data_IF_733724792523
#
_entry.id   IF_733724792523
#
_cell.length_a   1.000
_cell.length_b   1.000
_cell.length_c   1.000
_cell.angle_alpha   90.00
_cell.angle_beta   90.00
_cell.angle_gamma   90.00
#
_symmetry.space_group_name_H-M   'P 1'
#
loop_
_entity.id
_entity.type
_entity.pdbx_description
1 polymer ?
#
# COMPACT_ATOMS: atom_id res chain seq x y z
N UNK A 1 4.85 -15.13 -16.88
CA UNK A 1 4.88 -14.88 -15.96
C UNK A 1 3.63 -16.40 -15.28
N UNK A 2 4.40 -17.27 -14.63
CA UNK A 2 3.02 -18.78 -14.14
C UNK A 2 1.98 -18.22 -13.98
N UNK A 3 0.60 -18.47 -14.33
CA UNK A 3 -0.65 -18.43 -13.79
C UNK A 3 -0.56 -19.17 -12.79
N UNK A 4 0.23 -20.68 -12.79
CA UNK A 4 -0.03 -21.44 -12.27
C UNK A 4 0.76 -21.30 -10.58
N UNK A 5 -0.08 -21.89 -9.32
CA UNK A 5 0.63 -22.17 -7.78
C UNK A 5 2.23 -22.49 -8.23
N UNK A 6 3.04 -22.29 -7.36
CA UNK A 6 4.39 -22.69 -7.21
C UNK A 6 4.39 -24.25 -6.94
N UNK A 7 4.71 -25.22 -7.42
CA UNK A 7 5.36 -26.73 -7.25
C UNK A 7 6.10 -26.72 -6.32
N UNK A 8 5.46 -26.26 -5.22
CA UNK A 8 6.60 -26.77 -3.59
C UNK A 8 5.45 -27.58 -3.16
N UNK A 9 6.00 -28.25 -2.02
CA UNK A 9 4.99 -28.84 -0.99
C UNK A 9 4.71 -27.89 -0.11
N UNK A 10 3.30 -27.20 0.02
CA UNK A 10 2.21 -26.38 0.42
C UNK A 10 1.42 -27.52 1.77
N UNK A 11 1.30 -26.46 3.01
CA UNK A 11 0.34 -26.86 3.42
C UNK A 11 -1.36 -26.33 3.06
N UNK A 12 -0.49 -24.86 2.56
CA UNK A 12 -1.95 -24.34 1.69
C UNK A 12 -1.20 -23.22 0.93
N UNK A 13 -2.01 -22.90 -0.47
CA UNK A 13 -1.41 -21.72 -1.18
C UNK A 13 -2.60 -21.77 -2.21
N UNK A 14 -2.84 -20.08 -2.02
CA UNK A 14 -3.56 -19.39 -2.68
C UNK A 14 -3.70 -17.92 -3.45
N UNK A 15 -3.76 -17.29 -4.56
CA UNK A 15 -3.90 -16.22 -5.29
C UNK A 15 -4.42 -15.52 -4.28
N UNK A 16 -3.21 -14.54 -4.38
CA UNK A 16 -3.62 -12.85 -3.81
C UNK A 16 -4.35 -12.04 -4.57
N UNK A 17 -5.68 -11.73 -4.23
CA UNK A 17 -6.32 -11.33 -5.19
C UNK A 17 -6.20 -9.65 -5.34
N UNK A 18 -5.40 -9.28 -4.16
CA UNK A 18 -4.70 -8.13 -4.16
C UNK A 18 -4.21 -7.54 -5.09
N UNK A 19 -3.61 -8.44 -5.58
CA UNK A 19 -2.36 -8.10 -6.59
C UNK A 19 -3.07 -8.22 -8.11
N UNK A 20 -2.46 -7.21 -9.16
CA UNK A 20 -3.02 -7.34 -10.43
C UNK A 20 -2.15 -8.35 -11.36
N UNK A 21 -0.96 -8.94 -10.60
CA UNK A 21 -0.22 -9.94 -11.09
C UNK A 21 -0.53 -11.21 -10.14
N UNK A 22 -0.64 -12.66 -11.20
CA UNK A 22 -0.49 -13.83 -10.49
C UNK A 22 0.44 -14.20 -9.31
N UNK A 23 0.08 -13.44 -8.26
CA UNK A 23 0.91 -13.51 -7.19
C UNK A 23 0.08 -14.44 -5.96
N UNK A 24 1.02 -15.64 -5.45
CA UNK A 24 0.29 -16.53 -4.44
C UNK A 24 0.83 -16.22 -3.76
N UNK A 25 0.36 -16.52 -2.39
CA UNK A 25 0.81 -16.71 -1.22
C UNK A 25 0.51 -18.17 -0.66
N UNK A 26 1.60 -19.13 -0.05
CA UNK A 26 1.66 -20.39 0.60
C UNK A 26 2.47 -20.10 1.96
N UNK A 27 1.78 -20.80 3.04
CA UNK A 27 2.31 -21.92 3.86
C UNK A 27 2.44 -22.84 3.85
N UNK A 28 4.45 -22.48 4.04
CA UNK A 28 4.84 -24.12 3.92
C UNK A 28 5.25 -24.08 5.28
N UNK A 29 6.14 -25.64 5.50
CA UNK A 29 6.69 -25.72 6.69
C UNK A 29 7.76 -25.52 6.75
N UNK A 30 8.58 -25.16 7.71
CA UNK A 30 9.95 -24.82 7.84
C UNK A 30 11.11 -25.50 7.41
N UNK A 31 10.92 -26.99 6.99
CA UNK A 31 11.73 -27.81 6.35
C UNK A 31 11.80 -27.71 4.82
N UNK A 32 10.60 -27.68 4.31
CA UNK A 32 10.48 -27.28 3.14
C UNK A 32 10.85 -25.68 2.40
N UNK A 33 10.96 -24.66 3.61
CA UNK A 33 11.72 -23.17 3.03
C UNK A 33 13.00 -23.82 2.77
N UNK A 34 14.32 -24.61 3.47
CA UNK A 34 15.51 -24.71 3.22
C UNK A 34 15.31 -25.12 1.65
N UNK A 35 14.29 -25.87 1.23
CA UNK A 35 14.29 -26.47 -0.12
C UNK A 35 14.33 -25.59 -0.79
N UNK A 36 13.28 -24.28 -0.71
CA UNK A 36 12.61 -23.70 -1.38
C UNK A 36 13.26 -22.19 -1.67
N UNK A 37 14.01 -21.65 -0.60
CA UNK A 37 14.64 -20.72 -0.68
C UNK A 37 15.84 -20.73 -1.57
N UNK A 38 16.96 -20.94 -2.46
CA UNK A 38 17.28 -21.16 -3.64
C UNK A 38 16.96 -20.81 -4.82
N UNK A 39 15.05 -20.80 -4.85
CA UNK A 39 14.61 -20.65 -6.05
C UNK A 39 13.82 -19.52 -6.00
N UNK A 40 13.89 -18.98 -4.39
CA UNK A 40 12.62 -17.74 -4.37
C UNK A 40 13.38 -16.55 -4.84
N UNK A 41 12.32 -15.25 -5.45
CA UNK A 41 12.79 -14.00 -5.78
C UNK A 41 13.14 -13.83 -4.20
N UNK A 42 14.03 -12.57 -4.45
CA UNK A 42 14.08 -11.41 -3.14
C UNK A 42 13.34 -10.64 -2.66
N UNK A 43 13.31 -10.41 -1.30
CA UNK A 43 12.41 -9.60 -0.98
C UNK A 43 12.17 -8.23 -1.83
N UNK A 44 13.27 -7.85 -2.90
CA UNK A 44 12.71 -6.19 -3.81
C UNK A 44 11.65 -6.70 -4.80
N UNK A 45 11.73 -8.12 -5.20
CA UNK A 45 10.42 -8.44 -5.82
C UNK A 45 9.42 -8.22 -5.66
N UNK A 46 9.09 -8.77 -3.77
CA UNK A 46 7.82 -8.65 -3.41
C UNK A 46 7.60 -7.14 -3.15
N UNK A 47 8.71 -6.14 -2.97
CA UNK A 47 8.33 -4.81 -2.51
C UNK A 47 7.98 -4.34 -3.92
N UNK A 48 8.34 -4.45 -5.23
CA UNK A 48 7.87 -3.80 -5.90
C UNK A 48 6.38 -4.29 -6.49
N UNK A 49 5.78 -5.13 -6.29
CA UNK A 49 4.85 -5.61 -6.57
C UNK A 49 3.69 -5.51 -5.27
N UNK A 50 3.74 -5.45 -4.34
CA UNK A 50 3.06 -4.72 -3.46
C UNK A 50 2.82 -3.30 -3.30
N UNK A 51 3.82 -2.60 -4.07
CA UNK A 51 4.20 -0.82 -4.26
C UNK A 51 3.20 -0.77 -5.29
N UNK A 52 3.76 -1.21 -6.34
CA UNK A 52 2.41 -1.18 -7.71
C UNK A 52 1.03 -1.43 -7.45
N UNK A 53 0.32 -2.51 -6.49
CA UNK A 53 -0.91 -3.10 -5.85
C UNK A 53 -1.15 -1.83 -4.86
N UNK A 54 -1.14 -1.15 -4.38
CA UNK A 54 -1.15 0.23 -3.24
C UNK A 54 -1.70 -1.35 -2.25
N UNK A 55 -0.52 -2.21 -2.21
CA UNK A 55 -0.74 -2.74 -0.75
C UNK A 55 0.36 -2.02 0.46
N UNK A 56 -0.18 -1.66 1.22
CA UNK A 56 0.76 -1.24 2.54
C UNK A 56 1.03 -2.16 3.10
N UNK A 57 1.96 -2.36 4.11
CA UNK A 57 2.43 -3.26 5.09
C UNK A 57 2.49 -2.75 6.32
N UNK A 58 2.19 -3.64 7.36
CA UNK A 58 2.30 -3.55 9.19
C UNK A 58 3.40 -3.23 9.36
N UNK A 59 4.50 -2.49 9.82
CA UNK A 59 5.51 -2.42 10.29
C UNK A 59 6.24 -1.19 9.47
N UNK A 60 6.49 -1.54 8.32
CA UNK A 60 6.72 -0.46 7.00
C UNK A 60 6.55 0.51 6.77
N UNK A 61 4.62 0.63 6.44
CA UNK A 61 3.89 1.78 5.98
C UNK A 61 3.01 2.20 6.94
N UNK A 62 3.52 1.27 8.38
CA UNK A 62 2.06 2.04 9.67
C UNK A 62 2.16 1.01 10.56
N UNK A 63 2.54 1.89 11.68
CA UNK A 63 2.51 1.16 13.44
C UNK A 63 1.34 0.80 13.68
N UNK A 64 0.49 -0.14 14.88
CA UNK A 64 -0.69 -0.38 15.61
C UNK A 64 -0.96 1.10 16.56
N UNK A 65 -2.67 1.32 15.58
CA UNK A 65 -3.40 2.49 16.37
C UNK A 65 -2.83 3.73 15.63
N UNK A 66 -2.22 3.90 14.31
CA UNK A 66 -1.26 5.14 13.62
C UNK A 66 -2.56 5.21 12.37
N UNK A 67 -3.22 4.60 12.02
CA UNK A 67 -4.43 4.50 10.89
C UNK A 67 -5.46 4.06 10.80
N UNK A 68 -6.35 4.65 10.63
CA UNK A 68 -7.51 3.77 9.87
C UNK A 68 -8.15 2.92 8.54
N UNK A 69 -8.31 1.63 8.72
CA UNK A 69 -9.04 1.06 8.06
C UNK A 69 -9.01 1.48 6.32
N UNK A 70 -9.14 2.56 6.52
CA UNK A 70 -9.16 3.62 4.97
C UNK A 70 -8.42 4.28 4.66
N UNK A 71 -7.24 4.98 5.41
CA UNK A 71 -6.14 5.09 5.37
C UNK A 71 -5.31 3.81 4.68
N UNK A 72 -5.36 2.90 4.84
CA UNK A 72 -4.51 1.59 4.32
C UNK A 72 -5.25 1.20 3.25
N UNK A 73 -6.48 1.72 2.60
CA UNK A 73 -7.36 1.03 1.67
C UNK A 73 -7.60 -0.36 1.91
N UNK A 74 -7.82 -0.87 2.90
CA UNK A 74 -8.73 -2.39 3.31
C UNK A 74 -9.99 -1.86 2.98
N UNK A 75 -10.59 -0.65 2.79
CA UNK A 75 -12.00 -1.14 2.18
C UNK A 75 -12.38 -0.61 0.60
N UNK A 76 -10.77 -0.53 0.07
CA UNK A 76 -11.03 -0.73 -1.12
C UNK A 76 -10.59 -2.48 -1.82
N UNK A 77 -9.99 -2.72 -0.79
CA UNK A 77 -9.24 -3.92 -1.01
C UNK A 77 -9.96 -5.11 -0.69
N UNK A 78 -11.37 -4.95 -0.12
CA UNK A 78 -12.45 -6.43 0.47
C UNK A 78 -11.55 -6.46 1.63
N UNK A 79 -11.06 -5.96 2.69
CA UNK A 79 -11.01 -6.02 3.74
C UNK A 79 -11.47 -5.69 4.84
N UNK A 80 -12.40 -4.81 4.42
CA UNK A 80 -13.74 -4.57 5.73
C UNK A 80 -15.01 -4.85 4.65
N UNK A 81 -16.24 -5.56 5.28
CA UNK A 81 -17.00 -6.03 5.61
C UNK A 81 -17.78 -5.54 5.73
N UNK A 82 -18.39 -4.29 5.14
CA UNK A 82 -19.58 -3.59 6.03
C UNK A 82 -21.02 -4.50 5.91
N UNK A 83 -21.41 -5.09 5.67
CA UNK A 83 -22.74 -6.11 5.59
C UNK A 83 -22.75 -7.06 6.56
N UNK A 84 -21.51 -7.06 7.48
CA UNK A 84 -21.76 -8.48 8.46
C UNK A 84 -21.89 -8.08 9.71
N UNK A 85 -22.57 -8.90 10.51
CA UNK A 85 -23.09 -8.40 11.66
C UNK A 85 -21.84 -7.24 12.87
N UNK A 86 -22.39 -7.38 14.18
CA UNK A 86 -21.39 -6.80 15.19
C UNK A 86 -20.20 -7.25 15.30
N UNK A 87 -19.15 -6.43 15.49
CA UNK A 87 -18.16 -6.69 15.75
C UNK A 87 -17.13 -5.50 16.81
N UNK A 88 -15.82 -5.68 17.05
CA UNK A 88 -15.54 -4.51 18.34
C UNK A 88 -14.25 -3.49 17.04
N UNK A 89 -15.49 -2.36 17.49
CA UNK A 89 -14.66 -0.92 16.41
C UNK A 89 -15.43 -0.66 15.57
N UNK A 90 -16.60 -1.93 14.97
CA UNK A 90 -17.81 -0.97 13.86
C UNK A 90 -18.37 0.05 13.96
N UNK A 91 -18.58 0.18 15.08
CA UNK A 91 -19.46 2.13 15.27
C UNK A 91 -18.15 3.05 14.49
N UNK A 92 -16.91 2.96 14.79
CA UNK A 92 -15.54 4.18 14.02
C UNK A 92 -15.81 3.40 12.32
N UNK A 93 -15.69 2.44 12.50
CA UNK A 93 -15.44 2.22 10.72
C UNK A 93 -17.07 2.10 10.03
N UNK A 94 -17.92 2.01 10.85
CA UNK A 94 -19.01 2.65 9.93
C UNK A 94 -19.61 3.90 9.87
N UNK A 95 -18.84 4.79 10.90
CA UNK A 95 -19.21 5.86 11.08
C UNK A 95 -18.58 6.99 10.08
N UNK A 96 -16.75 6.05 9.86
CA UNK A 96 -15.85 6.91 8.90
C UNK A 96 -16.69 6.56 7.53
N UNK A 97 -17.49 5.55 7.41
CA UNK A 97 -18.32 5.43 6.38
C UNK A 97 -19.32 5.82 5.31
N UNK A 98 -20.12 6.18 6.48
CA UNK A 98 -21.18 7.11 6.60
C UNK A 98 -21.20 8.69 6.81
N UNK A 99 -20.16 9.32 7.66
CA UNK A 99 -20.39 10.63 7.79
C UNK A 99 -18.90 11.68 7.20
N UNK A 100 -18.31 10.62 6.89
CA UNK A 100 -16.84 10.98 6.96
C UNK A 100 -16.26 10.80 5.78
N UNK A 101 -16.04 11.88 4.82
CA UNK A 101 -15.28 11.98 3.77
C UNK A 101 -13.54 11.80 4.25
N UNK A 102 -13.36 10.52 3.52
CA UNK A 102 -11.74 9.88 3.98
C UNK A 102 -11.41 10.55 3.57
N UNK A 103 -10.38 11.20 4.37
CA UNK A 103 -9.29 12.44 4.23
C UNK A 103 -7.92 12.00 4.24
N UNK A 104 -7.43 10.47 4.28
CA UNK A 104 -5.96 10.42 3.88
C UNK A 104 -6.46 8.90 3.57
N UNK A 105 -5.60 8.73 2.59
CA UNK A 105 -5.45 7.28 1.65
C UNK A 105 -3.67 7.42 1.29
N UNK A 106 -3.97 5.59 1.52
CA UNK A 106 -2.20 5.31 1.06
C UNK A 106 -2.52 5.25 -0.37
N UNK A 107 -1.95 5.96 -1.29
CA UNK A 107 -1.57 6.37 -3.18
C UNK A 107 -0.10 6.14 -3.47
N UNK A 108 -0.67 5.37 -4.82
CA UNK A 108 0.78 5.41 -5.09
C UNK A 108 1.48 6.70 -6.16
N UNK A 109 2.91 6.61 -5.83
CA UNK A 109 3.46 7.83 -6.30
C UNK A 109 4.56 7.30 -7.26
N UNK A 110 4.58 8.21 -8.14
CA UNK A 110 5.73 7.61 -9.44
C UNK A 110 6.37 9.31 -9.27
N UNK A 111 7.73 9.29 -9.79
CA UNK A 111 8.70 10.03 -9.83
C UNK A 111 9.66 9.45 -11.34
N UNK A 112 10.31 10.90 -11.83
CA UNK A 112 11.19 10.60 -13.20
C UNK A 112 12.82 9.50 -12.16
N UNK A 113 12.57 9.86 -11.27
CA UNK A 113 13.91 9.84 -10.49
C UNK A 113 13.76 8.80 -9.07
N UNK A 114 14.37 7.86 -9.02
CA UNK A 114 14.34 6.46 -8.05
C UNK A 114 14.61 7.45 -6.66
N UNK A 115 13.50 7.28 -5.50
CA UNK A 115 13.07 7.41 -4.16
C UNK A 115 14.36 6.93 -3.90
N UNK A 116 14.79 7.93 -2.95
CA UNK A 116 16.27 7.13 -1.90
C UNK A 116 15.79 6.72 -0.30
N UNK A 117 14.67 7.69 0.31
CA UNK A 117 15.08 8.15 1.41
C UNK A 117 13.37 7.61 2.07
N UNK A 118 13.17 7.06 3.36
CA UNK A 118 11.92 7.11 4.29
C UNK A 118 12.32 6.95 5.42
N UNK A 119 10.81 7.80 6.08
CA UNK A 119 9.94 8.32 5.34
C UNK A 119 10.25 10.21 5.28
N UNK A 120 9.68 10.36 3.53
CA UNK A 120 10.01 11.32 3.11
C UNK A 120 8.85 12.26 3.10
N UNK A 121 8.53 13.61 2.85
CA UNK A 121 7.64 14.99 2.94
C UNK A 121 7.30 14.57 1.52
N UNK A 122 5.88 14.56 1.28
CA UNK A 122 5.32 14.88 0.26
C UNK A 122 4.30 16.25 0.17
N UNK A 123 5.25 17.15 -0.80
CA UNK A 123 4.85 18.72 -0.83
C UNK A 123 4.06 19.03 -2.06
N UNK A 124 3.17 20.02 -1.67
CA UNK A 124 2.30 21.02 -2.63
C UNK A 124 2.50 22.14 -2.43
N UNK A 125 4.01 22.94 -3.03
CA UNK A 125 4.16 23.94 -2.60
C UNK A 125 5.01 24.28 -0.98
N UNK A 126 4.41 25.28 -0.22
CA UNK A 126 5.11 24.98 0.99
C UNK A 126 4.36 23.91 2.43
N UNK A 127 2.85 23.34 1.33
CA UNK A 127 2.28 22.49 2.55
C UNK A 127 2.77 21.24 2.41
N UNK A 128 2.62 20.58 3.29
CA UNK A 128 3.02 18.85 3.38
C UNK A 128 1.72 18.13 3.65
N UNK A 129 1.53 17.66 2.24
CA UNK A 129 -0.02 16.81 1.84
C UNK A 129 0.60 15.49 1.88
N UNK A 130 1.20 15.16 2.51
CA UNK A 130 1.76 13.73 2.67
C UNK A 130 3.21 13.20 3.23
N UNK A 131 3.02 11.66 3.14
CA UNK A 131 4.89 10.69 3.58
C UNK A 131 4.62 10.24 2.82
N UNK A 132 6.15 9.71 1.87
CA UNK A 132 6.44 8.38 1.37
C UNK A 132 6.53 7.31 2.84
N UNK A 133 6.29 6.48 2.34
CA UNK A 133 6.27 5.01 3.58
C UNK A 133 7.30 4.04 3.43
N UNK A 134 6.87 3.79 1.81
CA UNK A 134 7.85 2.56 0.80
C UNK A 134 8.35 2.67 -0.10
N UNK A 135 9.41 3.01 -1.05
CA UNK A 135 9.55 2.62 -2.51
C UNK A 135 9.87 1.86 -2.94
N UNK A 136 10.16 1.38 -4.23
CA UNK A 136 10.90 0.64 -5.31
C UNK A 136 11.16 0.88 -6.60
N UNK A 137 12.52 2.02 -6.52
CA UNK A 137 12.90 2.01 -7.27
C UNK A 137 12.11 3.59 -8.01
N UNK A 138 11.37 4.10 -8.92
CA UNK A 138 10.39 5.46 -9.48
C UNK A 138 9.31 5.41 -9.22
N UNK A 139 8.61 4.24 -7.85
CA UNK A 139 7.80 4.05 -7.12
C UNK A 139 7.79 4.35 -6.09
N UNK A 140 6.55 4.82 -5.49
CA UNK A 140 6.49 4.79 -3.99
C UNK A 140 5.03 4.89 -3.54
N UNK A 141 4.96 4.35 -2.39
CA UNK A 141 3.78 4.52 -1.49
C UNK A 141 3.44 5.64 -0.43
N UNK A 142 2.73 6.28 -0.63
CA UNK A 142 2.60 7.69 0.60
C UNK A 142 0.84 7.44 1.02
N UNK A 143 1.02 7.82 2.22
CA UNK A 143 -0.28 8.75 2.75
C UNK A 143 -0.40 10.11 2.74
N UNK A 144 -1.48 9.73 1.94
CA UNK A 144 -1.68 11.44 1.50
C UNK A 144 -2.94 11.96 1.72
N UNK A 145 -2.68 13.61 2.00
CA UNK A 145 -4.52 13.92 1.93
C UNK A 145 -4.96 14.35 1.60
N UNK A 146 -6.35 13.90 1.12
CA UNK A 146 -6.38 14.37 -0.19
C UNK A 146 -7.41 15.11 0.37
N UNK A 147 -7.96 15.95 1.12
CA UNK A 147 -8.56 17.23 0.79
C UNK A 147 -7.20 18.47 0.54
N UNK A 148 -6.26 18.17 1.40
CA UNK A 148 -4.77 19.42 0.56
C UNK A 148 -4.21 18.76 -1.14
N UNK A 149 -4.53 17.49 -1.30
CA UNK A 149 -4.11 17.16 -2.72
C UNK A 149 -4.82 17.70 -4.13
N UNK A 150 -6.45 17.76 -3.53
CA UNK A 150 -7.30 18.43 -4.55
C UNK A 150 -6.78 19.76 -4.33
N UNK A 151 -7.10 20.50 -3.33
CA UNK A 151 -6.67 22.07 -3.62
C UNK A 151 -5.45 22.05 -3.72
N UNK A 152 -4.35 22.05 -3.48
CA UNK A 152 -3.39 21.97 -4.72
C UNK A 152 -3.61 21.64 -6.06
N UNK A 153 -3.84 20.73 -6.50
CA UNK A 153 -4.39 20.18 -8.08
C UNK A 153 -5.59 21.45 -8.43
N UNK A 154 -6.41 21.93 -7.89
CA UNK A 154 -7.53 23.09 -8.37
C UNK A 154 -6.40 24.14 -8.29
N UNK A 155 -5.47 24.32 -7.70
CA UNK A 155 -4.53 25.61 -7.80
C UNK A 155 -3.40 25.86 -8.64
N UNK A 156 -3.93 24.37 -9.27
CA UNK A 156 -2.15 23.76 -10.61
C UNK A 156 -1.19 24.07 -9.71
N UNK A 157 -1.05 23.71 -7.97
CA UNK A 157 0.21 23.61 -7.07
C UNK A 157 1.13 22.63 -7.58
N UNK A 158 2.62 22.28 -7.92
CA UNK A 158 3.11 21.28 -8.21
C UNK A 158 3.27 20.47 -6.92
N UNK A 159 3.50 19.14 -7.12
CA UNK A 159 3.44 18.33 -5.75
C UNK A 159 5.16 17.60 -6.10
N UNK A 160 5.55 17.78 -5.60
CA UNK A 160 7.05 17.39 -4.96
C UNK A 160 7.48 16.66 -3.56
N UNK A 161 8.76 15.73 -4.04
CA UNK A 161 9.36 15.31 -3.54
C UNK A 161 10.47 15.40 -3.23
N UNK A 162 11.43 15.82 -2.50
CA UNK A 162 13.02 15.95 -2.20
C UNK A 162 13.04 17.06 -3.67
N UNK A 163 12.47 18.29 -3.40
CA UNK A 163 12.13 18.84 -4.77
C UNK A 163 12.09 18.84 -6.22
N UNK A 164 11.61 17.11 -6.77
CA UNK A 164 11.21 16.73 -7.76
C UNK A 164 10.03 16.39 -8.28
N UNK A 165 9.32 17.12 -9.14
CA UNK A 165 7.76 16.78 -9.50
C UNK A 165 7.67 15.39 -9.11
N UNK A 166 6.25 14.98 -8.97
CA UNK A 166 5.70 13.48 -8.52
C UNK A 166 4.04 13.76 -9.27
N UNK A 167 3.96 12.09 -9.73
CA UNK A 167 2.47 11.87 -9.96
C UNK A 167 1.99 11.62 -8.60
N UNK A 168 0.59 11.47 -8.64
CA UNK A 168 -0.25 11.06 -7.79
C UNK A 168 -1.20 10.33 -8.31
N UNK A 169 -1.59 8.70 -7.62
CA UNK A 169 -2.69 8.07 -8.33
C UNK A 169 -3.23 7.44 -7.16
#
# INVERSE_FOLDING_TARGET
>A
QSSNPPEIETEASFADSRTSNSVYRSVITKAALNDTIPTAKGHADYESIRIESLLPEFGSDYKASEVFPSDINLDLQSGVDYKKGCFIGQEVVSRMKRKTEVRKRTCLVKSETPFSDTPEPVMAGESTIGEITSHSGKLALSRVRLDRLLTATDKNVPVTVSGNSVSIE
#
